data_IF_813448360393
#
_entry.id   IF_813448360393
#
_cell.length_a   1.000
_cell.length_b   1.000
_cell.length_c   1.000
_cell.angle_alpha   90.00
_cell.angle_beta   90.00
_cell.angle_gamma   90.00
#
_symmetry.space_group_name_H-M   'P 1'
#
loop_
_entity.id
_entity.type
_entity.pdbx_description
1 polymer ?
#
# COMPACT_ATOMS: atom_id res chain seq x y z
N UNK A 1 2.35 2.91 -21.98
CA UNK A 1 3.07 3.90 -21.62
C UNK A 1 4.20 4.59 -22.81
N UNK A 2 4.32 5.74 -23.62
CA UNK A 2 5.15 6.34 -24.89
C UNK A 2 6.46 6.06 -23.67
N UNK A 3 7.23 5.49 -24.75
CA UNK A 3 8.99 5.63 -24.40
C UNK A 3 9.25 7.12 -24.17
N UNK A 4 9.79 7.22 -23.00
CA UNK A 4 10.49 8.84 -22.65
C UNK A 4 11.32 8.77 -23.33
N UNK A 5 11.57 10.46 -23.75
CA UNK A 5 12.94 10.67 -24.44
C UNK A 5 14.69 10.25 -24.01
N UNK A 6 14.79 10.18 -22.76
CA UNK A 6 15.52 9.42 -21.96
C UNK A 6 15.77 7.90 -22.76
N UNK A 7 14.58 7.72 -23.08
CA UNK A 7 14.90 5.98 -23.27
C UNK A 7 16.23 5.39 -24.64
N UNK A 8 15.82 6.87 -25.36
CA UNK A 8 17.05 7.36 -26.92
C UNK A 8 17.87 7.56 -26.40
N UNK A 9 18.45 8.62 -25.38
CA UNK A 9 19.62 9.35 -24.74
C UNK A 9 20.62 8.66 -23.98
N UNK A 10 20.14 7.36 -23.03
CA UNK A 10 21.03 6.49 -21.96
C UNK A 10 20.91 5.10 -22.42
N UNK A 11 22.23 4.99 -22.05
CA UNK A 11 21.99 3.16 -21.82
C UNK A 11 21.81 2.87 -20.12
N UNK A 12 20.70 2.47 -19.92
CA UNK A 12 20.52 1.81 -18.94
C UNK A 12 21.27 0.64 -18.03
N UNK A 13 21.41 -0.12 -19.00
CA UNK A 13 22.53 -0.86 -18.51
C UNK A 13 23.72 -0.83 -18.52
N UNK A 14 24.38 0.18 -19.09
CA UNK A 14 25.06 0.58 -18.69
C UNK A 14 25.36 1.35 -17.55
N UNK A 15 24.44 2.38 -17.53
CA UNK A 15 24.02 3.28 -15.81
C UNK A 15 24.18 2.32 -14.77
N UNK A 16 23.81 1.33 -14.67
CA UNK A 16 23.85 0.01 -13.87
C UNK A 16 24.79 -0.75 -13.71
N UNK A 17 25.73 -0.49 -14.78
CA UNK A 17 26.99 -1.58 -14.78
C UNK A 17 27.01 -2.64 -15.22
N UNK A 18 25.51 -3.32 -15.77
CA UNK A 18 25.10 -4.50 -15.99
C UNK A 18 25.09 -4.75 -17.29
N UNK A 19 25.57 -6.17 -17.86
CA UNK A 19 25.24 -6.63 -19.24
C UNK A 19 23.60 -6.34 -19.87
N UNK A 20 23.60 -6.07 -20.43
CA UNK A 20 21.89 -6.43 -21.55
C UNK A 20 21.31 -7.88 -21.12
N UNK A 21 22.16 -9.09 -20.96
CA UNK A 21 21.89 -10.29 -20.74
C UNK A 21 21.09 -10.40 -18.72
N UNK A 22 21.44 -9.56 -18.35
CA UNK A 22 21.62 -9.72 -17.08
C UNK A 22 20.30 -9.95 -16.20
N UNK A 23 20.53 -11.26 -15.26
CA UNK A 23 18.88 -11.49 -14.47
C UNK A 23 18.57 -10.46 -13.81
N UNK A 24 17.53 -9.99 -13.55
CA UNK A 24 16.48 -9.42 -12.52
C UNK A 24 17.01 -9.27 -10.87
N UNK A 25 17.89 -10.31 -10.79
CA UNK A 25 18.66 -10.17 -9.27
C UNK A 25 20.20 -9.53 -9.26
N UNK A 26 20.50 -10.04 -10.90
CA UNK A 26 21.89 -8.92 -10.80
C UNK A 26 21.42 -7.85 -11.03
N UNK A 27 20.44 -6.63 -11.71
CA UNK A 27 19.54 -5.57 -11.53
C UNK A 27 19.74 -5.22 -10.18
N UNK A 28 18.44 -5.89 -9.64
CA UNK A 28 18.20 -5.43 -8.37
C UNK A 28 19.49 -5.44 -7.19
N UNK A 29 20.35 -6.27 -7.43
CA UNK A 29 21.52 -6.21 -6.98
C UNK A 29 22.63 -4.94 -7.22
N UNK A 30 22.88 -4.86 -8.40
CA UNK A 30 24.11 -3.18 -9.03
C UNK A 30 23.03 -2.70 -8.28
N UNK A 31 21.82 -1.94 -8.79
CA UNK A 31 20.72 -0.48 -7.82
C UNK A 31 21.30 -0.77 -6.57
N UNK A 32 20.92 -1.57 -5.84
CA UNK A 32 21.30 -1.30 -4.00
C UNK A 32 22.72 -1.41 -3.96
N UNK A 33 23.72 -1.60 -5.00
CA UNK A 33 25.03 -1.48 -4.46
C UNK A 33 25.39 0.50 -5.12
N UNK A 34 24.64 0.91 -5.71
CA UNK A 34 25.06 2.17 -6.37
C UNK A 34 23.87 3.01 -5.57
N UNK A 35 22.48 3.13 -5.22
CA UNK A 35 22.11 3.37 -4.58
C UNK A 35 22.68 4.02 -2.92
N UNK A 36 23.03 3.10 -2.65
CA UNK A 36 23.72 3.02 -1.28
C UNK A 36 25.17 3.76 -1.63
N UNK A 37 25.78 3.72 -2.34
CA UNK A 37 27.56 5.06 -2.73
C UNK A 37 26.74 6.23 -2.87
N UNK A 38 25.90 6.25 -3.70
CA UNK A 38 25.25 7.76 -4.12
C UNK A 38 23.92 8.30 -3.39
N UNK A 39 23.58 7.74 -2.17
CA UNK A 39 22.77 8.55 -1.54
C UNK A 39 22.83 9.77 -0.66
N UNK A 40 21.86 10.65 -1.00
CA UNK A 40 22.02 12.04 -0.66
C UNK A 40 22.18 12.01 0.98
N UNK A 41 22.09 11.17 1.72
CA UNK A 41 22.49 11.01 3.31
C UNK A 41 23.75 10.65 3.41
N UNK A 42 24.29 10.05 2.06
CA UNK A 42 25.65 9.71 2.46
C UNK A 42 27.01 10.52 1.77
N UNK A 43 26.56 11.91 1.12
CA UNK A 43 27.02 12.48 0.23
C UNK A 43 26.03 14.14 0.18
N UNK A 44 25.91 14.60 1.38
CA UNK A 44 25.43 15.28 1.35
C UNK A 44 25.77 17.09 0.98
N UNK A 45 25.02 17.70 -0.08
CA UNK A 45 25.43 18.16 -0.88
C UNK A 45 26.27 18.25 -2.09
N UNK A 46 26.79 17.18 -2.34
CA UNK A 46 27.54 16.42 -3.73
C UNK A 46 26.34 16.24 -5.19
N UNK A 47 26.65 17.62 -5.62
CA UNK A 47 25.53 17.59 -7.20
C UNK A 47 25.83 16.71 -8.08
N UNK A 48 26.69 15.83 -8.27
CA UNK A 48 27.54 14.59 -8.85
C UNK A 48 26.96 13.51 -8.57
N UNK A 49 26.73 13.14 -6.67
CA UNK A 49 25.78 12.27 -6.34
C UNK A 49 24.79 12.25 -6.78
N UNK A 50 24.03 13.09 -6.53
CA UNK A 50 22.59 13.43 -6.72
C UNK A 50 22.30 13.23 -8.13
N UNK A 51 22.85 13.74 -9.12
CA UNK A 51 22.93 13.40 -10.38
C UNK A 51 23.21 11.30 -10.98
N UNK A 52 24.10 11.16 -10.13
CA UNK A 52 24.37 9.71 -10.37
C UNK A 52 23.21 8.76 -9.84
N UNK A 53 22.93 9.35 -8.70
CA UNK A 53 21.41 9.08 -7.61
C UNK A 53 20.12 9.12 -8.77
N UNK A 54 19.68 9.80 -9.40
CA UNK A 54 18.68 10.25 -10.08
C UNK A 54 18.90 9.02 -11.69
N UNK A 55 20.15 9.18 -12.10
CA UNK A 55 20.06 8.26 -13.20
C UNK A 55 20.13 6.55 -12.83
N UNK A 56 20.77 6.50 -11.96
CA UNK A 56 20.62 5.03 -11.42
C UNK A 56 18.90 4.07 -10.81
N UNK A 57 18.53 5.59 -10.22
CA UNK A 57 16.66 5.22 -9.86
C UNK A 57 16.48 4.76 -11.01
N UNK A 58 16.32 6.01 -12.26
CA UNK A 58 15.37 5.95 -13.82
C UNK A 58 16.01 4.43 -14.38
N UNK A 59 17.35 4.19 -14.21
CA UNK A 59 17.41 2.70 -14.64
C UNK A 59 16.69 1.70 -14.53
N UNK A 60 16.80 1.83 -13.25
CA UNK A 60 16.36 0.59 -12.09
C UNK A 60 14.61 0.26 -12.02
N UNK A 61 14.07 1.70 -11.89
CA UNK A 61 12.46 1.92 -12.68
C UNK A 61 12.17 1.27 -13.91
N UNK A 62 12.73 1.06 -15.13
CA UNK A 62 12.59 0.49 -16.65
C UNK A 62 13.29 -0.74 -16.20
N UNK A 63 14.27 -1.49 -15.73
CA UNK A 63 14.75 -2.37 -15.69
C UNK A 63 14.17 -3.65 -14.95
N UNK A 64 13.71 -3.27 -13.72
CA UNK A 64 13.20 -4.29 -12.70
C UNK A 64 11.60 -4.55 -13.17
N UNK A 65 11.14 -4.20 -14.09
CA UNK A 65 9.54 -4.49 -14.63
C UNK A 65 10.11 -5.17 -16.28
N UNK A 66 9.51 -6.12 -16.06
CA UNK A 66 9.86 -7.52 -17.05
C UNK A 66 9.14 -6.50 -18.32
N UNK A 67 8.08 -5.89 -18.18
CA UNK A 67 7.48 -5.11 -19.50
C UNK A 67 8.27 -4.11 -19.27
N UNK A 68 8.29 -3.08 -19.06
CA UNK A 68 9.55 -1.95 -19.06
C UNK A 68 10.12 -2.23 -20.03
N UNK A 69 10.77 -2.96 -18.95
CA UNK A 69 12.26 -3.48 -19.97
C UNK A 69 12.65 -4.18 -21.72
N UNK A 70 11.34 -4.84 -21.81
CA UNK A 70 11.53 -5.16 -22.96
C UNK A 70 10.80 -3.96 -23.90
N UNK A 71 9.63 -3.20 -23.56
CA UNK A 71 9.73 -1.89 -24.48
C UNK A 71 10.78 -0.98 -24.15
N UNK A 72 12.06 -1.16 -23.53
CA UNK A 72 13.06 -0.27 -23.61
C UNK A 72 14.49 -1.04 -24.63
N UNK A 73 14.05 -2.53 -24.65
CA UNK A 73 15.18 -3.26 -25.28
C UNK A 73 14.39 -2.99 -26.69
N UNK A 74 12.93 -3.21 -27.07
CA UNK A 74 12.95 -2.69 -28.22
C UNK A 74 13.25 -1.16 -28.63
N UNK A 75 13.00 -0.48 -28.07
CA UNK A 75 13.49 0.92 -28.56
C UNK A 75 15.32 0.73 -28.50
N UNK A 76 16.13 0.35 -28.27
CA UNK A 76 17.75 -0.02 -28.00
C UNK A 76 17.51 -0.61 -29.08
N UNK A 77 17.10 -1.48 -29.60
CA UNK A 77 16.73 -2.28 -30.89
C UNK A 77 17.00 -1.60 -32.25
N UNK A 78 15.72 -0.21 -32.14
CA UNK A 78 15.38 0.44 -33.25
C UNK A 78 16.69 1.27 -33.40
N UNK A 79 16.93 2.11 -32.00
CA UNK A 79 18.70 2.96 -32.18
C UNK A 79 19.41 2.21 -32.59
N UNK A 80 19.78 0.87 -32.81
CA UNK A 80 21.23 -0.04 -32.87
C UNK A 80 20.72 -0.17 -34.65
N UNK A 81 19.51 -0.31 -35.13
CA UNK A 81 19.45 -0.49 -36.24
C UNK A 81 19.42 0.73 -37.30
N UNK A 82 19.53 1.80 -36.57
CA UNK A 82 19.68 2.86 -37.65
C UNK A 82 18.52 3.72 -37.86
N UNK A 83 17.29 3.33 -37.23
CA UNK A 83 15.84 3.55 -37.47
C UNK A 83 15.64 4.71 -37.09
N UNK A 84 16.02 4.93 -35.65
CA UNK A 84 15.86 5.94 -34.85
C UNK A 84 17.35 6.63 -33.80
N UNK A 85 17.84 7.32 -34.92
CA UNK A 85 18.98 7.78 -34.41
C UNK A 85 18.73 9.14 -34.12
N UNK A 86 20.02 10.12 -33.31
CA UNK A 86 19.50 11.34 -32.57
C UNK A 86 19.63 12.36 -33.54
N UNK A 87 19.43 12.27 -34.66
CA UNK A 87 18.80 12.99 -36.06
C UNK A 87 17.81 13.29 -36.54
N UNK A 88 16.55 13.39 -36.37
CA UNK A 88 15.05 13.39 -36.37
C UNK A 88 14.92 14.75 -36.14
N UNK A 89 15.74 15.55 -36.13
CA UNK A 89 15.65 17.09 -35.93
C UNK A 89 16.60 17.71 -36.89
N UNK A 90 17.28 17.47 -38.25
CA UNK A 90 17.60 18.38 -39.12
C UNK A 90 17.32 18.44 -40.28
N UNK A 91 16.87 19.24 -40.81
CA UNK A 91 16.77 19.33 -42.21
C UNK A 91 17.87 19.55 -43.11
N UNK A 92 17.57 18.92 -44.23
CA UNK A 92 18.63 18.66 -45.14
C UNK A 92 20.21 18.25 -45.42
N UNK A 93 19.40 16.91 -46.32
CA UNK A 93 20.65 16.45 -47.59
C UNK A 93 19.75 15.32 -47.74
N UNK A 94 19.00 14.94 -48.72
CA UNK A 94 18.64 14.38 -49.89
C UNK A 94 18.14 14.35 -50.37
N UNK A 95 18.33 13.62 -52.46
CA UNK A 95 18.14 14.49 -53.21
C UNK A 95 16.88 14.13 -53.73
N UNK A 96 15.57 14.59 -53.57
CA UNK A 96 14.68 14.15 -54.26
C UNK A 96 13.26 14.77 -53.69
N UNK A 97 13.25 15.98 -54.28
CA UNK A 97 11.79 17.13 -54.15
C UNK A 97 10.55 16.38 -54.41
N UNK A 98 9.98 16.69 -53.26
CA UNK A 98 8.38 18.19 -53.66
C UNK A 98 7.83 18.70 -52.34
N UNK A 99 7.90 19.91 -52.99
CA UNK A 99 7.38 20.99 -51.85
C UNK A 99 6.00 20.73 -51.47
N UNK A 100 6.02 21.39 -50.08
CA UNK A 100 4.89 22.48 -49.79
C UNK A 100 4.90 22.45 -48.27
N UNK A 101 5.01 23.81 -48.09
CA UNK A 101 5.52 24.41 -46.90
C UNK A 101 4.06 24.20 -45.64
N UNK A 102 4.26 23.74 -44.91
CA UNK A 102 3.67 23.47 -43.23
C UNK A 102 4.09 23.10 -42.03
N UNK A 103 4.76 23.86 -41.57
CA UNK A 103 5.65 23.51 -40.44
C UNK A 103 4.70 23.86 -39.40
N UNK A 104 4.76 21.82 -38.53
CA UNK A 104 3.45 21.86 -37.27
C UNK A 104 4.43 22.11 -36.38
N UNK A 105 4.27 23.48 -35.67
CA UNK A 105 4.67 23.39 -34.41
C UNK A 105 4.29 22.56 -33.24
N UNK A 106 4.93 21.60 -32.59
CA UNK A 106 4.89 20.40 -31.94
C UNK A 106 4.92 21.35 -30.38
N UNK A 107 4.06 22.38 -30.18
CA UNK A 107 3.59 22.81 -28.99
C UNK A 107 2.28 22.44 -28.26
N UNK A 108 1.31 21.71 -28.91
CA UNK A 108 0.15 21.64 -28.38
C UNK A 108 -0.45 19.99 -28.54
N UNK A 109 0.47 19.30 -27.71
CA UNK A 109 0.15 17.64 -27.39
C UNK A 109 0.11 17.28 -26.05
N UNK A 110 -0.44 17.78 -25.81
CA UNK A 110 -1.00 17.81 -23.77
C UNK A 110 -2.56 16.78 -24.18
N UNK A 111 -2.71 16.33 -25.21
CA UNK A 111 -3.88 15.36 -25.44
C UNK A 111 -4.17 14.35 -26.19
N UNK A 112 -3.66 13.53 -26.86
CA UNK A 112 -3.62 12.68 -27.68
C UNK A 112 -3.20 11.59 -28.03
N UNK A 113 -4.32 10.43 -27.08
CA UNK A 113 -3.89 9.03 -27.66
C UNK A 113 -4.04 8.56 -28.94
N UNK A 114 -3.07 9.16 -29.78
CA UNK A 114 -3.04 8.75 -30.91
C UNK A 114 -1.69 8.18 -31.85
N UNK A 115 -0.39 8.05 -30.79
CA UNK A 115 0.66 7.94 -32.02
C UNK A 115 0.32 6.20 -32.17
N UNK A 116 -0.34 5.45 -31.91
CA UNK A 116 -0.91 3.94 -32.11
C UNK A 116 -1.58 3.55 -33.85
N UNK A 117 -1.75 4.91 -33.98
CA UNK A 117 -2.58 5.32 -35.35
C UNK A 117 -2.03 5.81 -36.40
N UNK A 118 -1.27 6.57 -36.26
CA UNK A 118 -0.35 6.81 -37.10
C UNK A 118 0.96 6.03 -37.31
N UNK A 119 1.26 5.28 -36.77
CA UNK A 119 2.53 3.85 -36.73
C UNK A 119 1.64 2.95 -37.78
N UNK A 120 0.58 2.70 -37.18
CA UNK A 120 -0.45 1.86 -37.95
C UNK A 120 -1.32 2.06 -39.47
N UNK A 121 -0.86 3.42 -39.63
CA UNK A 121 -1.04 4.06 -41.08
C UNK A 121 -0.24 4.05 -42.36
N UNK A 122 1.16 3.63 -41.80
CA UNK A 122 2.56 3.57 -42.49
C UNK A 122 2.86 2.34 -42.49
N UNK A 123 2.27 1.38 -42.24
CA UNK A 123 2.86 0.13 -42.25
C UNK A 123 1.91 -1.30 -42.72
N UNK A 124 0.11 -0.37 -42.78
CA UNK A 124 -0.78 -0.97 -42.96
C UNK A 124 -1.30 -0.86 -44.48
N UNK A 125 -0.70 -1.02 -45.80
CA UNK A 125 -1.09 -1.34 -47.07
C UNK A 125 -1.67 -3.03 -46.97
N UNK A 126 -2.72 -3.04 -46.67
CA UNK A 126 -3.15 -4.60 -46.88
C UNK A 126 -3.94 -5.17 -45.55
N UNK A 127 -4.47 -4.89 -45.52
CA UNK A 127 -5.84 -5.69 -44.84
C UNK A 127 -6.80 -5.00 -43.26
N UNK A 128 -7.73 -3.85 -43.68
CA UNK A 128 -8.40 -2.98 -42.96
C UNK A 128 -9.66 -4.27 -42.58
N UNK A 129 -9.01 -5.68 -42.23
CA UNK A 129 -10.18 -6.51 -41.29
C UNK A 129 -9.84 -6.73 -40.15
N UNK A 130 -8.50 -6.65 -40.01
CA UNK A 130 -7.45 -7.77 -39.06
C UNK A 130 -8.34 -6.89 -37.80
N UNK A 131 -7.79 -5.67 -37.31
CA UNK A 131 -7.46 -4.69 -36.12
C UNK A 131 -8.73 -4.21 -35.47
N UNK A 132 -10.53 -5.16 -36.05
CA UNK A 132 -11.48 -5.73 -35.12
C UNK A 132 -11.54 -6.78 -34.36
N UNK A 133 -10.34 -7.39 -33.92
CA UNK A 133 -10.66 -9.17 -33.97
C UNK A 133 -9.70 -8.90 -32.82
N UNK A 134 -8.69 -8.39 -32.19
CA UNK A 134 -7.64 -8.30 -31.49
C UNK A 134 -8.78 -8.56 -29.78
N UNK A 135 -8.21 -9.36 -29.00
CA UNK A 135 -9.12 -9.18 -27.67
C UNK A 135 -8.52 -8.54 -26.46
N UNK A 136 -9.47 -7.63 -26.00
CA UNK A 136 -9.10 -6.83 -25.44
C UNK A 136 -9.69 -6.55 -23.86
N UNK A 137 -8.79 -6.96 -22.96
CA UNK A 137 -9.19 -7.30 -21.72
C UNK A 137 -9.79 -6.12 -21.30
N UNK A 138 -11.59 -6.57 -20.63
CA UNK A 138 -12.33 -5.71 -19.70
C UNK A 138 -11.89 -5.07 -18.96
N UNK A 139 -12.41 -3.49 -18.46
CA UNK A 139 -12.16 -2.95 -17.09
C UNK A 139 -12.04 -3.17 -15.63
N UNK A 140 -11.26 -2.66 -14.87
CA UNK A 140 -11.53 -3.32 -13.47
C UNK A 140 -12.34 -2.43 -13.19
N UNK A 141 -13.02 -3.24 -12.25
CA UNK A 141 -14.39 -2.39 -11.18
C UNK A 141 -14.14 -2.33 -9.90
N UNK A 142 -14.24 -1.24 -8.95
CA UNK A 142 -13.89 -1.55 -7.64
C UNK A 142 -15.23 -1.24 -6.60
N UNK A 143 -15.27 -1.53 -5.75
CA UNK A 143 -16.55 -1.34 -4.93
C UNK A 143 -16.32 -1.56 -3.42
N UNK A 144 -16.86 -0.96 -2.32
CA UNK A 144 -16.75 -1.18 -1.10
C UNK A 144 -17.82 -2.31 -0.26
N UNK A 145 -17.39 -3.17 0.68
CA UNK A 145 -17.65 -4.10 1.38
C UNK A 145 -17.87 -3.88 3.11
N UNK A 146 -18.54 -3.19 3.70
CA UNK A 146 -18.82 -3.15 5.33
C UNK A 146 -18.94 -4.58 5.61
N UNK A 147 -18.02 -4.68 6.58
CA UNK A 147 -17.86 -5.49 7.76
C UNK A 147 -18.30 -5.53 8.81
N UNK A 148 -18.37 -5.95 9.67
CA UNK A 148 -18.40 -6.38 11.25
C UNK A 148 -16.98 -6.65 11.71
N UNK A 149 -16.47 -6.20 13.09
CA UNK A 149 -14.99 -5.89 13.39
C UNK A 149 -14.92 -7.60 13.33
N UNK A 150 -16.05 -8.62 14.26
CA UNK A 150 -16.05 -9.92 14.35
C UNK A 150 -15.61 -10.54 13.01
N UNK A 151 -16.35 -10.30 11.72
CA UNK A 151 -16.51 -10.70 10.64
C UNK A 151 -14.78 -10.11 10.00
N UNK A 152 -13.77 -8.84 10.56
CA UNK A 152 -13.04 -8.83 9.89
C UNK A 152 -11.35 -9.77 10.58
N UNK A 153 -12.02 -9.54 11.61
CA UNK A 153 -10.72 -10.64 12.72
C UNK A 153 -11.05 -12.20 12.12
N UNK A 154 -12.35 -12.58 12.28
CA UNK A 154 -12.37 -14.29 11.86
C UNK A 154 -12.30 -14.48 10.18
N UNK A 155 -12.34 -13.83 9.81
CA UNK A 155 -12.88 -13.78 8.02
C UNK A 155 -13.96 -14.29 7.85
N UNK A 156 -14.49 -13.92 6.68
CA UNK A 156 -16.15 -14.83 6.31
C UNK A 156 -16.28 -14.79 4.64
N UNK A 157 -17.35 -14.96 4.48
CA UNK A 157 -17.74 -15.25 3.20
C UNK A 157 -18.51 -14.82 2.53
N UNK A 158 -18.73 -13.70 1.83
CA UNK A 158 -19.47 -12.50 1.80
C UNK A 158 -20.05 -12.36 0.11
N UNK A 159 -21.43 -12.68 0.02
CA UNK A 159 -21.94 -12.58 -1.30
C UNK A 159 -22.10 -10.99 -1.70
N UNK A 160 -21.64 -10.70 -2.59
CA UNK A 160 -22.08 -8.72 -3.27
C UNK A 160 -22.58 -9.13 -4.66
N UNK A 161 -23.56 -8.46 -4.54
CA UNK A 161 -24.07 -8.12 -5.57
C UNK A 161 -23.98 -6.98 -6.26
N UNK A 162 -23.12 -7.28 -7.91
CA UNK A 162 -22.57 -6.20 -8.45
C UNK A 162 -22.74 -5.98 -9.95
N UNK A 163 -22.82 -5.25 -10.44
CA UNK A 163 -23.98 -5.08 -11.91
C UNK A 163 -24.72 -6.19 -12.78
N UNK A 164 -25.28 -6.64 -11.22
CA UNK A 164 -26.53 -7.38 -11.85
C UNK A 164 -25.97 -8.82 -11.64
N UNK A 165 -24.81 -8.92 -11.28
CA UNK A 165 -24.32 -10.57 -10.84
C UNK A 165 -23.68 -10.52 -9.29
N UNK A 166 -24.55 -11.58 -8.91
CA UNK A 166 -23.45 -12.28 -7.58
C UNK A 166 -22.28 -12.44 -7.73
N UNK A 167 -21.22 -12.45 -6.76
CA UNK A 167 -20.29 -12.25 -6.66
C UNK A 167 -19.88 -13.04 -5.28
N UNK A 168 -19.29 -13.77 -5.19
CA UNK A 168 -19.02 -14.73 -3.70
C UNK A 168 -17.52 -14.01 -3.66
N UNK A 169 -17.05 -13.64 -2.61
CA UNK A 169 -16.09 -12.85 -2.09
C UNK A 169 -15.34 -13.57 -1.16
N UNK A 170 -14.34 -13.82 -0.87
CA UNK A 170 -13.69 -14.82 1.02
C UNK A 170 -12.91 -13.68 0.77
N UNK A 171 -13.26 -13.21 2.43
CA UNK A 171 -12.42 -12.11 3.23
C UNK A 171 -11.49 -13.05 4.01
N UNK A 172 -10.25 -12.70 3.99
CA UNK A 172 -9.11 -13.70 4.94
C UNK A 172 -9.42 -13.01 6.29
N UNK A 173 -8.95 -14.38 7.40
CA UNK A 173 -9.01 -13.57 8.60
C UNK A 173 -8.28 -12.29 8.59
N UNK A 174 -8.33 -11.08 9.66
CA UNK A 174 -7.76 -10.10 10.19
C UNK A 174 -7.52 -9.19 9.15
N UNK A 175 -8.24 -8.75 7.98
CA UNK A 175 -8.38 -8.21 7.15
C UNK A 175 -8.70 -6.56 8.22
N UNK A 176 -7.48 -5.54 7.81
CA UNK A 176 -7.99 -4.28 7.92
C UNK A 176 -8.64 -3.17 7.24
N UNK A 177 -9.16 -2.40 7.78
CA UNK A 177 -9.74 -1.14 7.41
C UNK A 177 -9.16 -0.76 5.97
N UNK A 178 -9.82 -0.34 5.28
CA UNK A 178 -9.48 -0.09 3.57
C UNK A 178 -8.21 -0.99 2.80
N UNK A 179 -8.45 -2.07 3.73
CA UNK A 179 -7.53 -3.34 2.08
C UNK A 179 -8.41 -3.21 1.45
N UNK A 180 -7.53 -3.80 -0.03
CA UNK A 180 -8.43 -4.06 -1.09
C UNK A 180 -8.16 -5.28 -1.37
N UNK A 181 -9.11 -6.26 -1.69
CA UNK A 181 -8.93 -7.57 -1.94
C UNK A 181 -9.46 -7.33 -3.28
N UNK A 182 -8.68 -8.07 -4.19
CA UNK A 182 -8.86 -8.26 -5.93
C UNK A 182 -9.31 -10.09 -6.06
N UNK A 183 -10.89 -9.40 -6.99
CA UNK A 183 -11.50 -10.80 -7.48
C UNK A 183 -11.19 -10.97 -8.66
N UNK A 184 -10.32 -11.73 -9.45
CA UNK A 184 -10.06 -11.86 -10.96
C UNK A 184 -11.20 -12.39 -11.54
N UNK A 185 -11.06 -11.66 -12.30
CA UNK A 185 -11.85 -12.02 -14.02
C UNK A 185 -13.59 -11.87 -13.17
N UNK A 186 -13.77 -10.81 -12.17
CA UNK A 186 -15.18 -10.07 -11.78
C UNK A 186 -15.41 -8.62 -12.61
N UNK A 187 -14.17 -8.13 -13.25
CA UNK A 187 -14.70 -6.63 -13.73
C UNK A 187 -15.42 -6.76 -14.92
N UNK A 188 -15.22 -5.91 -15.76
CA UNK A 188 -15.70 -5.52 -16.82
C UNK A 188 -15.86 -6.88 -17.79
N UNK A 189 -16.24 -7.04 -18.70
CA UNK A 189 -16.70 -7.91 -19.82
C UNK A 189 -15.42 -7.52 -20.60
N UNK A 190 -14.77 -8.82 -21.03
CA UNK A 190 -13.68 -7.85 -22.37
C UNK A 190 -14.10 -8.16 -23.69
N UNK A 191 -13.50 -7.38 -24.89
CA UNK A 191 -13.92 -7.36 -26.12
C UNK A 191 -13.43 -8.28 -27.08
N UNK A 192 -13.74 -8.57 -27.94
CA UNK A 192 -13.64 -9.70 -29.04
C UNK A 192 -12.76 -10.54 -28.68
N UNK A 193 -13.83 -11.85 -27.27
CA UNK A 193 -12.97 -12.31 -26.37
C UNK A 193 -11.51 -12.34 -25.88
N UNK A 194 -11.51 -11.58 -25.55
CA UNK A 194 -10.63 -10.54 -24.58
C UNK A 194 -10.80 -10.98 -22.68
N UNK A 195 -9.86 -11.27 -21.84
CA UNK A 195 -10.40 -11.27 -20.68
C UNK A 195 -11.34 -10.46 -19.84
N UNK A 196 -12.68 -10.63 -18.80
CA UNK A 196 -12.94 -9.75 -18.06
C UNK A 196 -11.95 -9.45 -16.95
N UNK A 197 -11.96 -8.19 -17.04
CA UNK A 197 -11.05 -7.13 -15.94
C UNK A 197 -11.30 -8.03 -14.25
N UNK A 198 -10.67 -7.16 -13.74
CA UNK A 198 -11.19 -7.71 -12.27
C UNK A 198 -12.06 -6.78 -10.70
N UNK A 199 -12.15 -7.39 -9.93
CA UNK A 199 -13.09 -6.14 -9.48
C UNK A 199 -12.15 -6.25 -8.43
N UNK A 200 -12.13 -5.14 -7.80
CA UNK A 200 -11.51 -4.47 -6.46
C UNK A 200 -12.65 -4.23 -4.81
N UNK A 201 -12.15 -5.28 -4.09
CA UNK A 201 -13.20 -4.86 -3.01
C UNK A 201 -12.06 -4.06 -1.81
N UNK A 202 -13.19 -2.87 -1.61
CA UNK A 202 -12.48 -1.88 -0.41
C UNK A 202 -13.30 -2.34 0.88
N UNK A 203 -12.31 -3.04 1.81
CA UNK A 203 -13.08 -3.59 2.93
C UNK A 203 -13.10 -2.41 4.15
N UNK A 204 -14.45 -2.02 4.54
CA UNK A 204 -14.79 -1.01 5.54
C UNK A 204 -15.05 -1.88 6.55
N UNK A 205 -14.41 -1.79 7.92
CA UNK A 205 -14.44 -2.14 9.02
C UNK A 205 -15.15 -1.60 10.20
N UNK A 206 -16.59 -2.12 10.69
CA UNK A 206 -17.08 -0.95 11.69
C UNK A 206 -16.37 -1.29 12.93
N UNK A 207 -16.44 -0.08 13.66
CA UNK A 207 -15.77 0.00 15.10
C UNK A 207 -16.37 -0.91 16.05
N UNK A 208 -15.72 -1.79 16.99
CA UNK A 208 -16.12 -2.91 17.86
C UNK A 208 -16.10 -1.73 19.34
N UNK A 209 -17.24 -1.71 20.19
CA UNK A 209 -17.93 -1.28 21.18
C UNK A 209 -16.57 -1.27 22.32
N UNK A 210 -16.24 -2.74 22.09
CA UNK A 210 -15.37 -3.29 23.81
C UNK A 210 -13.91 -3.21 23.06
N UNK A 211 -13.32 -3.71 21.91
CA UNK A 211 -11.88 -3.83 20.89
C UNK A 211 -11.59 -3.14 20.03
N UNK A 212 -10.30 -2.59 20.40
CA UNK A 212 -9.97 -2.03 18.55
C UNK A 212 -8.65 -2.99 18.57
N UNK A 213 -8.40 -2.03 17.30
CA UNK A 213 -7.15 -2.59 16.75
C UNK A 213 -5.57 -1.69 16.94
N UNK A 214 -4.40 -2.43 17.04
CA UNK A 214 -3.19 -1.77 16.88
C UNK A 214 -2.43 -2.48 16.04
N UNK A 215 -1.79 -1.80 14.68
CA UNK A 215 -1.27 -2.27 13.92
C UNK A 215 -1.94 -3.04 13.65
N UNK A 216 -1.33 -4.67 12.51
CA UNK A 216 -1.68 -5.30 11.87
C UNK A 216 -2.88 -6.51 13.02
N UNK A 217 -2.37 -7.04 13.66
CA UNK A 217 -2.12 -7.81 14.48
C UNK A 217 -2.89 -7.80 16.06
N UNK A 218 -2.46 -6.97 17.04
CA UNK A 218 -2.88 -6.90 18.01
C UNK A 218 -4.02 -5.94 18.55
N UNK A 219 -4.88 -6.51 19.34
CA UNK A 219 -5.61 -6.18 19.39
C UNK A 219 -5.87 -5.10 20.70
N UNK A 220 -6.89 -4.02 21.11
CA UNK A 220 -6.53 -3.26 22.61
C UNK A 220 -8.16 -3.41 23.09
N UNK A 221 -8.13 -3.18 24.70
CA UNK A 221 -9.20 -3.54 25.45
C UNK A 221 -9.12 -2.41 26.28
N UNK A 222 -9.80 -1.28 26.98
CA UNK A 222 -9.77 -0.74 27.93
C UNK A 222 -10.60 -1.41 28.72
N UNK A 223 -10.45 -2.33 30.39
CA UNK A 223 -10.80 -2.04 31.79
C UNK A 223 -10.77 -1.54 32.49
N UNK A 224 -12.18 -1.37 33.12
CA UNK A 224 -11.85 0.02 33.85
C UNK A 224 -12.09 -1.13 35.39
N UNK A 225 -10.99 -0.48 36.42
CA UNK A 225 -10.98 -1.19 37.63
C UNK A 225 -11.29 -0.37 38.66
N UNK A 226 -10.99 -0.92 39.92
CA UNK A 226 -11.51 0.10 41.22
C UNK A 226 -10.46 0.55 41.73
N UNK A 227 -10.43 1.82 42.47
CA UNK A 227 -9.41 2.04 43.23
C UNK A 227 -8.60 1.27 44.14
N UNK A 228 -9.29 0.32 45.02
CA UNK A 228 -8.78 -0.26 45.60
C UNK A 228 -7.80 -1.38 44.88
N UNK A 229 -8.23 -2.22 43.82
CA UNK A 229 -7.97 -3.02 43.01
C UNK A 229 -6.36 -2.34 42.32
N UNK A 230 -6.27 -1.34 41.80
CA UNK A 230 -5.03 -0.28 41.31
C UNK A 230 -4.45 -0.69 42.39
N UNK A 231 -4.66 0.11 43.70
CA UNK A 231 -3.65 0.56 45.06
C UNK A 231 -3.25 -0.68 45.41
N UNK A 232 -4.08 -1.91 45.80
CA UNK A 232 -4.03 -2.77 46.48
C UNK A 232 -3.36 -4.47 45.67
N UNK A 233 -3.42 -4.37 44.30
CA UNK A 233 -3.22 -5.08 43.38
C UNK A 233 -4.37 -5.99 43.53
N UNK A 234 -4.77 -7.50 42.81
CA UNK A 234 -5.87 -8.14 42.38
C UNK A 234 -5.65 -8.80 41.65
N UNK A 235 -6.60 -9.76 40.49
CA UNK A 235 -7.21 -9.61 39.19
C UNK A 235 -8.46 -9.34 38.69
N UNK A 236 -8.36 -9.34 37.31
CA UNK A 236 -8.92 -8.87 36.58
C UNK A 236 -9.94 -9.76 35.37
N UNK A 237 -11.16 -9.65 35.19
CA UNK A 237 -11.62 -10.92 34.14
C UNK A 237 -11.93 -10.23 32.98
N UNK A 238 -11.05 -10.45 31.74
CA UNK A 238 -10.69 -9.18 30.37
C UNK A 238 -11.37 -10.15 29.73
N UNK A 239 -12.33 -9.33 28.60
CA UNK A 239 -13.05 -10.01 27.68
C UNK A 239 -11.80 -10.47 26.69
N UNK A 240 -11.66 -11.52 25.42
CA UNK A 240 -10.74 -11.32 24.67
C UNK A 240 -11.88 -12.73 23.52
N UNK A 241 -11.05 -12.41 22.45
CA UNK A 241 -11.72 -13.27 20.51
C UNK A 241 -12.14 -15.12 21.55
N UNK A 242 -11.46 -14.80 22.20
CA UNK A 242 -12.46 -16.65 22.25
C UNK A 242 -12.74 -17.23 23.47
N UNK A 243 -13.09 -16.17 24.23
CA UNK A 243 -13.70 -15.88 25.96
C UNK A 243 -12.49 -15.26 27.12
N UNK A 244 -13.04 -15.20 28.25
CA UNK A 244 -12.79 -13.85 29.24
C UNK A 244 -11.49 -14.66 29.79
N UNK A 245 -10.13 -14.19 30.15
CA UNK A 245 -9.25 -14.47 30.72
C UNK A 245 -8.94 -13.95 31.96
N UNK A 246 -8.54 -14.16 32.74
CA UNK A 246 -7.91 -13.61 34.07
C UNK A 246 -6.46 -13.27 33.79
N UNK A 247 -6.41 -11.51 34.12
CA UNK A 247 -5.16 -10.88 34.34
C UNK A 247 -5.39 -10.23 36.02
N UNK A 248 -3.36 -10.67 36.09
CA UNK A 248 -3.16 -10.30 37.35
C UNK A 248 -3.22 -8.37 37.03
N UNK A 249 -3.73 -7.70 38.00
CA UNK A 249 -2.93 -6.55 38.57
C UNK A 249 -2.50 -5.93 39.71
N UNK A 250 -1.11 -5.67 39.23
CA UNK A 250 -0.14 -5.03 39.78
C UNK A 250 -0.72 -4.52 40.97
N UNK A 251 0.02 -4.29 42.23
CA UNK A 251 -0.38 -3.45 43.07
C UNK A 251 0.56 -2.13 42.32
N UNK A 252 -0.42 -0.66 42.86
CA UNK A 252 0.23 0.38 42.17
C UNK A 252 0.26 0.74 40.79
N UNK A 253 -0.55 -0.18 40.58
CA UNK A 253 -0.80 -0.07 39.21
C UNK A 253 -1.85 1.63 38.59
N UNK A 254 -1.01 2.30 37.67
CA UNK A 254 -1.28 3.52 37.50
C UNK A 254 -2.60 3.84 36.26
N UNK A 255 -3.58 4.63 36.34
CA UNK A 255 -4.47 4.54 35.03
C UNK A 255 -3.81 4.67 33.87
N UNK A 256 -4.32 3.83 33.10
CA UNK A 256 -3.68 3.89 31.42
C UNK A 256 -2.60 3.07 31.68
N UNK A 257 -2.21 2.27 32.55
CA UNK A 257 -1.33 1.44 32.21
C UNK A 257 -1.94 -0.26 31.43
N UNK A 258 -0.96 -0.05 30.78
CA UNK A 258 -1.20 -1.59 29.75
C UNK A 258 -0.20 -2.58 29.95
N UNK A 259 -1.29 -3.77 30.00
CA UNK A 259 -0.16 -4.94 29.83
C UNK A 259 -0.80 -5.81 29.29
N UNK A 260 0.19 -7.11 28.49
CA UNK A 260 0.43 -7.62 27.03
C UNK A 260 -0.44 -9.01 27.72
N UNK A 261 -1.13 -9.71 26.74
CA UNK A 261 -2.21 -11.14 27.28
C UNK A 261 -1.33 -12.02 25.33
N UNK A 262 -0.02 -12.33 25.76
CA UNK A 262 0.08 -13.15 24.56
C UNK A 262 -1.04 -13.38 24.17
N UNK A 263 -0.75 -13.67 22.58
CA UNK A 263 -1.34 -14.66 21.45
C UNK A 263 -3.31 -14.55 21.70
N UNK A 264 -3.56 -13.54 22.37
CA UNK A 264 -4.80 -13.06 22.16
C UNK A 264 -5.41 -12.04 21.35
N UNK A 265 -4.18 -11.73 20.77
CA UNK A 265 -4.65 -10.72 19.51
C UNK A 265 -5.47 -11.44 18.17
N UNK A 266 -5.54 -11.01 16.73
CA UNK A 266 -5.92 -11.73 15.64
C UNK A 266 -5.04 -12.64 15.25
N UNK A 267 -6.13 -14.22 14.90
CA UNK A 267 -5.21 -15.10 14.07
C UNK A 267 -4.51 -14.79 12.76
N UNK A 268 -3.63 -15.28 12.47
CA UNK A 268 -2.48 -15.66 11.32
C UNK A 268 -3.07 -16.58 10.58
N UNK A 269 -3.43 -16.37 9.32
CA UNK A 269 -3.03 -17.61 8.36
C UNK A 269 -1.78 -17.81 8.37
N UNK A 270 -0.32 -17.39 8.87
CA UNK A 270 0.91 -18.00 8.57
C UNK A 270 1.15 -16.97 9.82
N UNK A 271 1.96 -17.56 11.19
CA UNK A 271 2.50 -17.28 11.89
C UNK A 271 1.80 -17.09 13.59
N UNK A 272 2.41 -16.79 14.52
CA UNK A 272 2.05 -16.81 15.50
C UNK A 272 0.59 -15.61 16.07
N UNK A 273 -0.47 -15.94 16.30
CA UNK A 273 -1.65 -14.45 16.85
C UNK A 273 -0.98 -12.91 17.21
N UNK A 274 -1.43 -12.16 17.02
CA UNK A 274 -0.83 -10.99 17.51
C UNK A 274 -1.40 -11.09 19.16
N UNK A 275 -1.30 -10.46 19.71
CA UNK A 275 -1.20 -9.83 21.40
C UNK A 275 -2.72 -9.37 22.00
N UNK A 276 -3.28 -9.20 22.92
CA UNK A 276 -4.19 -8.45 23.59
C UNK A 276 -3.47 -7.53 24.47
N UNK A 277 -3.85 -5.95 24.13
CA UNK A 277 -3.15 -5.07 24.89
C UNK A 277 -4.48 -4.43 25.64
N UNK A 278 -4.19 -4.81 27.05
CA UNK A 278 -5.01 -4.47 28.29
C UNK A 278 -4.81 -3.27 28.78
N UNK A 279 -5.70 -2.01 29.13
CA UNK A 279 -5.34 -0.89 29.59
C UNK A 279 -6.33 -0.86 30.85
N UNK A 280 -5.81 -0.47 32.17
CA UNK A 280 -6.63 -0.67 33.16
C UNK A 280 -7.36 1.53 33.07
N UNK A 281 -7.93 1.59 33.75
CA UNK A 281 -8.70 2.56 33.45
C UNK A 281 -8.90 2.59 34.96
N UNK A 282 -8.88 3.32 35.63
CA UNK A 282 -9.36 3.52 37.30
C UNK A 282 -10.87 4.25 37.40
N UNK A 283 -11.98 3.47 37.54
CA UNK A 283 -13.39 3.90 37.47
C UNK A 283 -13.60 4.87 38.99
N UNK A 284 -14.38 6.07 38.93
CA UNK A 284 -14.35 6.64 39.76
C UNK A 284 -15.99 6.21 39.86
N UNK A 285 -16.98 6.00 40.79
CA UNK A 285 -18.19 5.99 41.05
C UNK A 285 -19.00 7.31 40.92
N UNK A 286 -20.16 7.18 40.27
CA UNK A 286 -20.54 8.43 40.35
C UNK A 286 -21.47 8.83 41.64
N UNK A 287 -21.57 7.66 42.36
CA UNK A 287 -22.44 7.99 43.29
C UNK A 287 -21.94 6.79 44.76
N UNK A 288 -21.78 7.88 45.65
CA UNK A 288 -21.69 7.10 46.76
C UNK A 288 -22.62 6.84 47.71
N UNK A 289 -22.91 5.82 48.39
CA UNK A 289 -23.70 5.67 49.70
C UNK A 289 -22.64 6.22 50.91
N UNK A 290 -23.61 6.45 52.27
CA UNK A 290 -23.01 7.39 52.83
C UNK A 290 -21.77 6.45 53.78
N UNK A 291 -21.11 5.36 53.84
CA UNK A 291 -20.46 4.39 54.32
C UNK A 291 -19.30 4.53 53.43
N UNK A 292 -19.66 4.72 51.96
CA UNK A 292 -18.47 4.63 51.03
C UNK A 292 -18.02 5.97 50.90
N UNK A 293 -18.86 7.21 50.99
CA UNK A 293 -18.15 8.51 51.45
C UNK A 293 -17.48 8.49 52.97
N UNK A 294 -17.79 7.99 53.88
CA UNK A 294 -16.83 7.91 54.98
C UNK A 294 -15.14 7.38 55.11
N UNK A 295 -15.56 6.15 54.33
CA UNK A 295 -14.30 5.76 53.40
C UNK A 295 -13.40 6.19 53.00
N UNK A 296 -14.18 6.88 52.05
CA UNK A 296 -13.50 7.83 50.81
C UNK A 296 -12.38 9.40 51.60
N UNK A 297 -13.46 9.78 52.47
CA UNK A 297 -12.88 10.50 53.38
C UNK A 297 -11.82 10.17 54.29
N UNK A 298 -12.00 9.21 55.23
CA UNK A 298 -10.74 8.60 55.81
C UNK A 298 -9.69 8.20 55.27
N UNK A 299 -9.98 8.09 53.80
CA UNK A 299 -8.89 7.72 53.20
C UNK A 299 -7.92 9.16 52.43
N UNK A 300 -8.65 10.16 52.32
CA UNK A 300 -8.43 11.60 51.93
C UNK A 300 -7.36 11.92 53.06
N UNK A 301 -8.07 11.49 54.19
CA UNK A 301 -7.23 12.43 55.30
C UNK A 301 -5.39 11.65 55.61
N UNK A 302 -5.74 10.31 55.18
CA UNK A 302 -4.38 9.55 55.53
C UNK A 302 -3.13 9.11 54.27
N UNK A 303 -3.45 10.12 53.22
CA UNK A 303 -3.07 10.17 51.68
C UNK A 303 -2.78 11.49 51.92
N UNK A 304 -1.27 11.67 52.04
CA UNK A 304 -0.07 12.92 52.29
C UNK A 304 0.63 13.00 51.04
N UNK A 305 0.38 11.99 49.94
CA UNK A 305 1.64 12.39 48.97
C UNK A 305 0.23 13.60 48.04
N UNK A 306 0.53 14.91 47.31
CA UNK A 306 0.05 15.53 46.79
C UNK A 306 0.58 15.15 45.33
N UNK A 307 -0.56 14.46 44.35
CA UNK A 307 -0.23 14.35 43.08
C UNK A 307 0.30 15.37 41.77
N UNK A 308 -0.27 16.67 42.06
CA UNK A 308 0.09 17.64 41.40
C UNK A 308 1.57 18.21 41.85
N UNK A 309 2.38 17.62 42.44
CA UNK A 309 3.60 18.35 43.12
C UNK A 309 4.87 18.26 41.91
N UNK A 310 4.86 18.03 40.72
CA UNK A 310 5.35 17.78 39.23
C UNK A 310 4.93 18.99 38.44
N UNK A 311 3.62 20.04 38.70
CA UNK A 311 3.48 20.90 38.20
C UNK A 311 3.50 21.68 39.09
N UNK A 312 4.47 22.11 39.80
CA UNK A 312 4.52 23.03 40.95
C UNK A 312 3.45 24.34 41.35
N UNK A 313 2.10 23.54 41.65
CA UNK A 313 1.25 24.08 42.28
C UNK A 313 0.97 23.20 43.52
#
# INVERSE_FOLDING_TARGET
MAPQREWFEKDYYAVLGVPPTASEKDIARAYRKLAKQYHPDSNPGDKDAEEKFKDVSAAYEVLDHPDRRKEYDQVREMVASGVAGPGFGRPGSGPGGFGDGRTIFVDDLGDVGGLGDLLGGMFGRGGGRRARDMPFPGPDYETELTLDFMEAVHGVMRELSFDGRSVKVRIPPGVADGQRIRVKGRGGPGENGGPAGDLNVVVRVRPHPIFGRKGDDDLTVTVPITFAEAALGGTARVPTLTGPVTVKIPPGTQSGKTVRVRGRGIEKTKGSPGDLLVTFEVAVPEKLSEDERKAVEALGDTLKANPREHLGV
#
